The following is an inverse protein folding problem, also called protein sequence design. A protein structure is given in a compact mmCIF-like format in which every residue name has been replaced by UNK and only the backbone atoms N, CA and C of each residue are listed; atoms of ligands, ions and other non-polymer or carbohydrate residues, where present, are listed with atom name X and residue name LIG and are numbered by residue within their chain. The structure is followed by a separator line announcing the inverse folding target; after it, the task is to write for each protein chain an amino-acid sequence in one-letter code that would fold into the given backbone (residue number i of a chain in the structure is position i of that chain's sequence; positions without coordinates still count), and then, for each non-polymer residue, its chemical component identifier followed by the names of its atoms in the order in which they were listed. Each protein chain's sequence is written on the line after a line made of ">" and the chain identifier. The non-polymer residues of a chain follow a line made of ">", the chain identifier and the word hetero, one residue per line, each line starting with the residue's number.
data_IF_003435305806
#
_entry.id   IF_003435305806
#
_cell.length_a   1.000
_cell.length_b   1.000
_cell.length_c   1.000
_cell.angle_alpha   90.00
_cell.angle_beta   90.00
_cell.angle_gamma   90.00
#
_symmetry.space_group_name_H-M   'P 1'
#
loop_
_entity.id
_entity.type
_entity.pdbx_description
1 polymer ?
#
# COMPACT_ATOMS: atom_id res chain seq x y z
N UNK A 1 15.81 -3.85 14.11
CA UNK A 1 14.99 -3.12 13.21
C UNK A 1 14.36 -4.19 11.76
N UNK A 2 13.50 -4.91 11.59
CA UNK A 2 13.28 -6.16 10.78
C UNK A 2 14.22 -5.23 9.63
N UNK A 3 15.05 -5.61 8.78
CA UNK A 3 15.37 -5.14 7.73
C UNK A 3 14.01 -5.81 6.52
N UNK A 4 12.80 -4.94 6.62
CA UNK A 4 11.99 -5.28 5.28
C UNK A 4 12.78 -5.24 4.17
N UNK A 5 12.86 -5.94 3.16
CA UNK A 5 13.46 -5.96 2.00
C UNK A 5 12.21 -4.82 1.06
N UNK A 6 13.00 -3.83 0.42
CA UNK A 6 12.55 -2.20 -0.42
C UNK A 6 12.89 -3.28 -1.37
N UNK A 7 12.16 -3.92 -2.49
CA UNK A 7 12.19 -4.86 -3.79
C UNK A 7 11.90 -3.48 -4.78
N UNK A 8 11.54 -2.07 -4.81
CA UNK A 8 11.14 -1.69 -5.58
C UNK A 8 11.46 -0.14 -5.43
N UNK A 9 11.62 0.67 -6.57
CA UNK A 9 12.48 1.87 -6.36
C UNK A 9 12.03 2.86 -5.66
N UNK A 10 10.51 2.39 -5.27
CA UNK A 10 9.36 3.55 -4.71
C UNK A 10 9.31 3.10 -3.44
N UNK A 11 9.57 1.59 -3.27
CA UNK A 11 9.46 0.72 -1.41
C UNK A 11 9.44 1.83 -0.37
N UNK A 12 10.96 2.05 -0.64
CA UNK A 12 11.20 3.01 0.45
C UNK A 12 10.50 4.18 0.77
N UNK A 13 10.07 4.99 -0.13
CA UNK A 13 9.46 6.57 -0.31
C UNK A 13 7.61 5.90 0.65
N UNK A 14 7.52 4.63 0.47
CA UNK A 14 6.11 4.38 0.97
C UNK A 14 6.21 3.68 2.41
N UNK A 15 7.16 3.00 2.58
CA UNK A 15 7.98 2.69 4.01
C UNK A 15 8.34 3.99 4.93
N UNK A 16 8.64 4.70 4.75
CA UNK A 16 9.04 6.35 5.12
C UNK A 16 7.48 7.13 5.89
N UNK A 17 7.34 7.24 4.72
CA UNK A 17 5.75 7.74 4.92
C UNK A 17 4.59 6.71 5.99
N UNK A 18 4.49 5.94 5.69
CA UNK A 18 4.25 4.34 6.80
C UNK A 18 4.94 4.81 8.22
N UNK A 19 6.04 5.17 8.11
CA UNK A 19 6.78 5.39 9.30
C UNK A 19 6.34 7.11 10.12
N UNK A 20 6.52 7.81 8.72
CA UNK A 20 6.07 9.18 9.48
C UNK A 20 4.86 9.07 10.38
N UNK A 21 3.42 8.45 9.29
CA UNK A 21 2.23 8.13 9.86
C UNK A 21 2.61 7.16 11.51
N UNK A 22 3.12 6.47 11.10
CA UNK A 22 3.41 5.46 12.58
C UNK A 22 3.63 6.32 13.99
N UNK A 23 4.51 7.31 13.65
CA UNK A 23 5.25 8.07 14.77
C UNK A 23 4.01 9.15 14.97
N UNK A 24 3.70 9.96 13.98
CA UNK A 24 2.76 11.02 14.52
C UNK A 24 1.79 10.49 15.12
N UNK A 25 0.84 9.59 14.87
CA UNK A 25 -0.23 8.89 14.89
C UNK A 25 -0.05 7.89 16.31
N UNK A 26 1.11 7.31 16.55
CA UNK A 26 1.50 6.66 18.01
C UNK A 26 1.48 7.49 18.49
N UNK A 27 2.53 8.67 18.77
CA UNK A 27 2.84 9.48 19.54
C UNK A 27 1.13 9.86 19.77
N UNK A 28 0.27 10.49 19.30
CA UNK A 28 -1.18 10.99 19.73
C UNK A 28 -1.99 10.23 20.19
N UNK A 29 -1.40 8.51 20.37
CA UNK A 29 -2.79 7.32 20.61
C UNK A 29 -1.97 7.55 22.29
N UNK A 30 -0.70 7.44 22.34
CA UNK A 30 -0.13 7.45 23.94
C UNK A 30 -0.41 8.68 24.55
N UNK A 31 -0.56 9.87 23.94
CA UNK A 31 -0.70 11.03 24.46
C UNK A 31 -2.04 11.12 25.23
N UNK A 32 -3.00 10.41 24.18
CA UNK A 32 -4.52 10.48 24.58
C UNK A 32 -5.03 9.44 25.94
N UNK A 33 -4.01 8.32 25.37
CA UNK A 33 -4.19 7.25 26.73
C UNK A 33 -3.33 8.03 28.26
N UNK A 34 -2.57 8.33 28.24
CA UNK A 34 -1.82 8.70 29.05
C UNK A 34 -3.18 9.62 29.87
N UNK A 35 -3.72 10.99 28.94
CA UNK A 35 -4.40 11.89 29.56
C UNK A 35 -5.72 11.21 29.99
N UNK A 36 -6.34 10.14 29.51
CA UNK A 36 -7.72 9.70 29.89
C UNK A 36 -7.48 8.88 30.73
N UNK A 37 -6.54 8.02 30.85
CA UNK A 37 -5.75 7.49 32.71
C UNK A 37 -6.19 8.54 33.60
N UNK A 38 -5.28 9.53 33.19
CA UNK A 38 -4.84 10.49 34.40
C UNK A 38 -6.13 11.13 34.80
N UNK A 39 -6.98 11.45 34.12
CA UNK A 39 -8.31 11.94 34.29
C UNK A 39 -8.55 11.45 35.18
N UNK A 40 -9.26 10.03 34.98
CA UNK A 40 -9.34 9.00 35.88
C UNK A 40 -9.36 9.10 36.90
N UNK A 41 -7.94 8.98 37.25
CA UNK A 41 -7.45 8.93 38.40
C UNK A 41 -7.43 9.96 39.11
N UNK A 42 -7.38 11.46 38.72
CA UNK A 42 -7.12 12.68 39.06
C UNK A 42 -8.71 12.94 39.40
N UNK A 43 -10.07 12.96 38.23
CA UNK A 43 -11.25 13.28 39.00
C UNK A 43 -12.28 12.03 39.65
N UNK A 44 -11.07 11.04 40.25
CA UNK A 44 -11.77 9.70 41.18
C UNK A 44 -12.49 10.25 42.20
N UNK A 45 -13.61 9.71 42.48
CA UNK A 45 -14.84 10.15 43.66
C UNK A 45 -13.54 10.10 45.19
N UNK A 46 -13.66 11.35 45.74
CA UNK A 46 -13.55 11.49 46.43
C UNK A 46 -14.68 11.90 47.95
N UNK A 47 -14.44 11.42 49.39
CA UNK A 47 -15.65 11.56 50.35
C UNK A 47 -15.41 13.39 50.57
N UNK A 48 -16.46 13.93 50.42
CA UNK A 48 -16.69 15.25 51.26
C UNK A 48 -16.87 16.29 49.70
N UNK A 49 -15.92 15.40 48.40
CA UNK A 49 -15.86 16.49 47.34
C UNK A 49 -17.54 16.27 46.73
N UNK A 50 -17.98 17.37 45.76
CA UNK A 50 -19.10 17.51 45.22
C UNK A 50 -18.74 17.27 43.72
N UNK A 51 -19.33 16.66 42.71
CA UNK A 51 -19.19 17.25 41.31
C UNK A 51 -19.46 17.91 40.99
N UNK A 52 -18.10 18.75 39.77
CA UNK A 52 -18.18 20.12 39.30
C UNK A 52 -18.89 19.90 37.90
N UNK A 53 -20.21 20.41 37.65
CA UNK A 53 -20.90 20.41 36.23
C UNK A 53 -19.68 21.65 35.49
N UNK A 54 -19.31 21.15 34.36
CA UNK A 54 -18.73 21.43 33.34
C UNK A 54 -19.67 21.71 32.05
N UNK A 55 -20.06 22.68 31.46
CA UNK A 55 -20.68 22.85 29.75
C UNK A 55 -19.81 22.34 28.78
N UNK A 56 -18.58 23.02 29.19
CA UNK A 56 -17.29 22.74 27.59
C UNK A 56 -17.58 24.15 27.11
N UNK A 57 -18.03 25.49 27.90
CA UNK A 57 -18.04 26.59 27.13
C UNK A 57 -17.02 27.45 28.16
N UNK A 58 -17.16 27.12 29.04
CA UNK A 58 -16.00 27.99 29.96
C UNK A 58 -14.55 28.34 29.36
N UNK A 59 -13.78 29.31 29.26
CA UNK A 59 -12.55 29.62 28.68
C UNK A 59 -11.22 28.92 28.84
N UNK A 60 -11.63 28.69 29.96
CA UNK A 60 -10.18 27.95 30.65
C UNK A 60 -10.58 26.22 30.53
N UNK A 61 -11.49 25.43 30.49
CA UNK A 61 -11.46 24.16 29.90
C UNK A 61 -11.65 23.80 28.24
N UNK A 62 -11.99 25.21 27.70
CA UNK A 62 -12.13 25.32 26.17
C UNK A 62 -10.72 25.01 25.74
N UNK A 63 -9.70 25.44 26.06
CA UNK A 63 -8.59 25.17 25.69
C UNK A 63 -8.12 23.70 25.87
N UNK A 64 -8.38 23.41 26.69
CA UNK A 64 -7.37 21.53 26.27
C UNK A 64 -8.42 20.97 25.18
N UNK A 65 -9.19 21.19 24.93
CA UNK A 65 -9.91 20.97 23.50
C UNK A 65 -9.63 21.77 22.30
N UNK A 66 -9.53 22.64 22.26
CA UNK A 66 -9.33 23.45 21.19
C UNK A 66 -7.39 23.53 20.44
N UNK A 67 -6.50 23.49 21.60
CA UNK A 67 -5.10 23.28 21.51
C UNK A 67 -4.87 21.89 20.70
N UNK A 68 -4.90 20.67 21.65
CA UNK A 68 -5.18 19.23 20.41
C UNK A 68 -5.42 19.18 19.37
N UNK A 69 -6.52 19.66 19.02
CA UNK A 69 -6.99 19.53 17.74
C UNK A 69 -6.52 20.81 16.73
N UNK A 70 -6.12 21.68 17.20
CA UNK A 70 -5.02 22.60 16.27
C UNK A 70 -3.57 21.85 16.04
N UNK A 71 -2.96 21.61 16.91
CA UNK A 71 -1.69 20.60 16.72
C UNK A 71 -2.01 19.06 16.14
N UNK A 72 -3.26 18.83 16.11
CA UNK A 72 -3.58 17.53 14.94
C UNK A 72 -3.77 17.98 13.77
N UNK A 73 -4.61 19.24 13.31
CA UNK A 73 -4.73 19.50 12.12
C UNK A 73 -3.29 20.19 11.11
N UNK A 74 -2.14 20.47 12.44
CA UNK A 74 -1.01 20.94 11.53
C UNK A 74 -0.20 19.54 10.89
N UNK A 75 -0.62 18.00 12.38
CA UNK A 75 0.27 17.04 11.66
C UNK A 75 -0.91 16.59 9.85
N UNK A 76 -1.80 16.56 10.68
CA UNK A 76 -2.71 16.02 9.46
C UNK A 76 -2.17 16.64 7.86
N UNK A 77 -2.13 17.90 7.99
CA UNK A 77 -1.71 19.17 6.87
C UNK A 77 -0.36 17.99 6.29
N UNK A 78 0.63 17.84 6.97
CA UNK A 78 1.88 17.00 7.16
C UNK A 78 1.98 15.96 6.26
N UNK A 79 1.17 14.72 6.81
CA UNK A 79 0.25 13.95 6.46
C UNK A 79 0.11 13.97 4.81
N UNK A 80 -1.14 14.39 4.47
CA UNK A 80 -1.60 14.84 3.51
C UNK A 80 -0.60 15.36 2.35
N UNK A 81 0.62 16.14 2.41
CA UNK A 81 1.01 16.96 1.28
C UNK A 81 1.85 15.67 1.49
N UNK A 82 2.94 15.09 1.99
CA UNK A 82 3.68 13.58 2.04
C UNK A 82 3.30 12.80 1.18
N UNK A 83 1.72 12.73 1.69
CA UNK A 83 1.01 11.54 0.73
C UNK A 83 0.67 11.64 -0.59
N UNK A 84 -0.07 13.01 -1.27
CA UNK A 84 0.22 13.63 -1.87
C UNK A 84 1.55 13.31 -2.92
N UNK A 85 2.79 13.65 -2.39
CA UNK A 85 3.71 13.56 -2.87
C UNK A 85 4.32 11.90 -3.73
N UNK A 86 3.96 11.19 -2.26
CA UNK A 86 4.55 10.13 -2.65
C UNK A 86 3.71 8.90 -3.98
N UNK A 87 2.11 9.80 -3.59
CA UNK A 87 0.94 9.45 -4.76
C UNK A 87 1.53 9.87 -5.97
N UNK A 88 2.12 11.05 -6.18
CA UNK A 88 2.65 11.61 -7.81
C UNK A 88 3.64 11.10 -8.15
N UNK A 89 4.16 10.39 -7.08
CA UNK A 89 5.47 10.11 -7.70
C UNK A 89 5.00 8.18 -8.30
N UNK A 90 4.27 7.55 -7.74
CA UNK A 90 3.87 6.27 -7.97
C UNK A 90 2.63 5.86 -8.57
N UNK A 91 1.67 6.97 -8.37
CA UNK A 91 0.48 6.46 -9.56
C UNK A 91 0.40 7.90 -11.08
N UNK A 92 0.85 9.04 -11.13
CA UNK A 92 0.89 10.16 -12.08
C UNK A 92 1.97 10.07 -12.63
N UNK A 93 3.12 10.11 -12.27
CA UNK A 93 4.54 9.92 -13.18
C UNK A 93 5.27 9.05 -12.81
N UNK A 94 4.04 7.94 -14.36
CA UNK A 94 4.90 7.09 -14.64
C UNK A 94 6.26 7.12 -15.65
N UNK A 95 7.21 6.45 -15.25
CA UNK A 95 8.63 6.49 -15.85
C UNK A 95 8.07 5.48 -17.38
N UNK A 96 8.90 6.31 -18.02
CA UNK A 96 8.76 5.03 -19.33
C UNK A 96 8.86 3.83 -19.48
N UNK A 97 8.12 2.81 -20.02
CA UNK A 97 8.37 1.59 -19.97
C UNK A 97 8.75 0.54 -21.25
N UNK A 98 9.69 -0.01 -20.05
CA UNK A 98 11.13 -1.10 -21.32
C UNK A 98 10.09 -2.15 -21.36
N UNK A 99 8.68 -2.94 -21.13
CA UNK A 99 8.06 -3.53 -21.41
C UNK A 99 6.52 -3.44 -20.72
N UNK A 100 5.64 -3.58 -21.54
CA UNK A 100 4.12 -3.80 -20.59
C UNK A 100 3.92 -5.02 -20.58
N UNK A 101 3.48 -5.39 -19.21
CA UNK A 101 2.87 -7.05 -19.10
C UNK A 101 1.35 -7.13 -18.90
N UNK A 102 0.00 -7.64 -19.18
CA UNK A 102 -0.81 -7.69 -18.66
C UNK A 102 -1.23 -9.05 -17.71
N UNK A 103 -2.00 -8.59 -16.59
CA UNK A 103 -2.13 -9.25 -15.57
C UNK A 103 -3.58 -9.62 -15.10
N UNK A 104 -4.20 -10.80 -15.25
CA UNK A 104 -5.56 -11.11 -15.34
C UNK A 104 -5.96 -11.94 -13.75
N UNK A 105 -6.72 -11.27 -13.43
CA UNK A 105 -7.21 -12.29 -11.76
C UNK A 105 -8.66 -12.85 -12.42
N UNK A 106 -8.78 -14.45 -12.13
CA UNK A 106 -9.55 -14.91 -11.91
C UNK A 106 -9.89 -15.70 -10.75
N UNK A 107 -10.89 -16.32 -10.75
CA UNK A 107 -11.48 -17.40 -9.80
C UNK A 107 -10.63 -18.78 -10.29
N UNK A 108 -9.40 -19.31 -9.46
CA UNK A 108 -8.27 -18.65 -8.59
C UNK A 108 -7.17 -18.82 -8.60
N UNK A 109 -6.94 -17.83 -9.77
CA UNK A 109 -5.73 -18.02 -10.36
C UNK A 109 -5.09 -16.08 -10.74
N UNK A 110 -3.68 -16.11 -10.77
CA UNK A 110 -3.22 -15.08 -11.80
C UNK A 110 -2.68 -15.55 -13.23
N UNK A 111 -3.18 -15.11 -14.17
CA UNK A 111 -2.46 -15.36 -16.04
C UNK A 111 -1.57 -13.93 -15.71
N UNK A 112 -0.26 -14.58 -16.51
CA UNK A 112 0.29 -12.80 -17.24
C UNK A 112 0.79 -13.03 -18.31
N UNK A 113 0.39 -12.08 -19.32
CA UNK A 113 0.48 -11.99 -20.69
C UNK A 113 1.60 -11.22 -21.12
N UNK A 114 3.05 -11.75 -21.40
CA UNK A 114 4.08 -11.24 -21.36
C UNK A 114 4.63 -10.52 -22.52
N UNK A 115 5.02 -9.77 -23.19
CA UNK A 115 5.15 -9.41 -24.87
C UNK A 115 5.88 -9.78 -25.49
N UNK A 116 6.03 -10.63 -26.70
CA UNK A 116 7.13 -11.45 -27.51
C UNK A 116 7.87 -10.89 -27.81
N UNK A 117 8.96 -11.15 -28.56
CA UNK A 117 10.04 -10.55 -29.24
C UNK A 117 9.95 -8.99 -29.95
N UNK A 118 8.75 -8.70 -30.16
CA UNK A 118 8.43 -7.14 -30.43
C UNK A 118 7.94 -6.03 -29.83
N UNK A 119 7.71 -7.00 -28.71
CA UNK A 119 7.65 -5.93 -27.13
C UNK A 119 5.90 -5.47 -27.11
N UNK A 120 4.98 -5.87 -28.53
CA UNK A 120 3.97 -5.32 -28.17
C UNK A 120 3.08 -6.59 -27.65
N UNK A 121 1.85 -5.75 -26.80
CA UNK A 121 1.00 -7.15 -26.26
C UNK A 121 -0.34 -7.46 -27.48
N UNK A 122 -0.88 -8.45 -27.40
CA UNK A 122 -2.01 -9.08 -28.37
C UNK A 122 -1.70 -9.66 -29.64
N UNK A 123 -0.21 -9.80 -29.70
CA UNK A 123 0.56 -10.78 -31.07
C UNK A 123 0.53 -12.33 -31.01
N UNK A 124 1.34 -12.63 -32.08
CA UNK A 124 1.35 -14.35 -32.06
C UNK A 124 2.35 -14.95 -31.41
N UNK A 125 2.90 -14.40 -30.80
CA UNK A 125 4.61 -14.57 -30.10
C UNK A 125 4.32 -14.41 -28.64
N UNK A 126 3.27 -13.93 -28.07
CA UNK A 126 2.73 -13.56 -26.81
C UNK A 126 3.22 -15.01 -25.88
N UNK A 127 3.69 -14.62 -24.50
CA UNK A 127 3.79 -15.44 -23.94
C UNK A 127 2.69 -15.43 -22.44
N UNK A 128 2.32 -16.86 -21.86
CA UNK A 128 1.01 -16.59 -20.97
C UNK A 128 2.17 -17.46 -20.27
N UNK A 129 2.04 -17.35 -18.83
CA UNK A 129 2.17 -18.06 -17.69
C UNK A 129 1.00 -17.90 -16.60
N UNK A 130 0.97 -19.13 -15.90
CA UNK A 130 -0.38 -19.39 -14.93
C UNK A 130 0.34 -18.84 -13.39
N UNK A 131 -0.03 -18.11 -12.53
CA UNK A 131 0.52 -17.90 -11.11
C UNK A 131 2.30 -17.99 -10.84
N UNK A 132 2.82 -17.12 -12.49
CA UNK A 132 4.15 -16.99 -12.27
C UNK A 132 4.30 -16.44 -13.13
N UNK A 133 5.18 -15.21 -12.75
CA UNK A 133 5.46 -13.82 -13.27
C UNK A 133 7.25 -13.60 -13.39
N UNK A 134 7.62 -13.48 -14.72
CA UNK A 134 9.02 -13.37 -14.93
C UNK A 134 9.38 -12.02 -15.64
N UNK A 135 9.92 -11.35 -14.37
CA UNK A 135 10.62 -10.62 -14.88
C UNK A 135 12.33 -9.90 -14.39
N UNK A 136 12.53 -8.87 -15.19
CA UNK A 136 14.02 -8.65 -15.22
C UNK A 136 14.06 -7.34 -14.29
N UNK A 137 15.31 -7.70 -13.40
CA UNK A 137 15.89 -6.32 -12.81
C UNK A 137 16.41 -5.16 -12.90
N UNK A 138 15.76 -3.86 -12.81
CA UNK A 138 15.95 -2.47 -12.92
C UNK A 138 15.31 -2.69 -14.58
N UNK A 139 14.43 -2.93 -15.07
CA UNK A 139 13.72 -2.34 -15.60
C UNK A 139 12.30 -1.76 -15.30
N UNK A 140 11.95 -0.91 -16.27
CA UNK A 140 10.25 -0.19 -15.69
C UNK A 140 9.18 -0.81 -16.39
N UNK A 141 8.70 -1.92 -15.97
CA UNK A 141 7.49 -2.62 -16.12
C UNK A 141 6.47 -1.66 -16.06
N UNK A 142 5.44 -1.21 -16.99
CA UNK A 142 3.77 -0.71 -17.03
C UNK A 142 3.20 -2.26 -16.60
N UNK A 143 2.03 -2.39 -15.94
CA UNK A 143 1.19 -3.52 -16.05
C UNK A 143 -0.37 -2.96 -16.64
N UNK A 144 -1.04 -3.64 -17.14
CA UNK A 144 -2.68 -3.82 -17.48
C UNK A 144 -3.33 -4.76 -16.46
N UNK A 145 -3.96 -4.21 -15.41
CA UNK A 145 -4.46 -5.24 -14.25
C UNK A 145 -6.08 -5.49 -14.96
N UNK A 146 -6.60 -5.92 -15.01
CA UNK A 146 -8.09 -6.40 -14.81
C UNK A 146 -8.32 -8.07 -14.58
N UNK A 147 -9.57 -8.43 -14.63
CA UNK A 147 -10.55 -9.15 -13.90
C UNK A 147 -11.44 -9.59 -14.86
N UNK A 148 -11.69 -11.03 -15.01
CA UNK A 148 -12.35 -11.53 -15.70
C UNK A 148 -13.73 -11.84 -14.96
N UNK A 149 -14.10 -12.34 -13.99
CA UNK A 149 -14.77 -12.17 -13.06
C UNK A 149 -15.55 -11.18 -11.68
N UNK A 150 -14.90 -11.51 -10.81
CA UNK A 150 -15.24 -10.45 -9.46
C UNK A 150 -14.15 -10.02 -9.26
N UNK A 151 -14.01 -9.26 -8.09
CA UNK A 151 -12.67 -7.82 -7.95
C UNK A 151 -11.84 -9.13 -7.21
N UNK A 152 -10.69 -8.79 -7.67
CA UNK A 152 -9.25 -9.34 -6.88
C UNK A 152 -8.28 -7.51 -6.33
N UNK A 153 -7.79 -8.11 -5.90
CA UNK A 153 -6.50 -7.12 -5.82
C UNK A 153 -4.79 -7.86 -5.65
N UNK A 154 -3.98 -7.48 -7.04
CA UNK A 154 -2.96 -7.80 -6.90
C UNK A 154 -1.94 -7.20 -6.17
N UNK A 155 -1.67 -7.89 -5.23
CA UNK A 155 -0.36 -7.46 -4.24
C UNK A 155 0.66 -8.21 -4.52
N UNK A 156 1.84 -7.17 -4.38
CA UNK A 156 3.01 -7.58 -4.32
C UNK A 156 3.80 -7.21 -3.29
N UNK A 157 3.71 -7.62 -2.10
CA UNK A 157 4.44 -7.16 -0.57
C UNK A 157 5.70 -6.35 -0.72
N UNK A 158 6.62 -6.93 -1.23
CA UNK A 158 8.24 -6.18 -1.34
C UNK A 158 8.14 -5.27 -2.33
N UNK A 159 7.29 -4.99 -3.06
CA UNK A 159 7.39 -3.55 -4.20
C UNK A 159 6.68 -3.37 -3.09
N UNK A 160 5.58 -3.26 -2.17
CA UNK A 160 4.27 -1.78 -2.23
C UNK A 160 3.55 -2.00 -2.83
N UNK A 161 2.99 -2.83 -3.79
CA UNK A 161 2.10 -2.78 -4.90
C UNK A 161 0.93 -3.36 -3.57
N UNK A 162 -0.23 -2.97 -4.11
CA UNK A 162 -1.72 -3.34 -3.49
C UNK A 162 -2.76 -2.55 -4.43
N UNK A 163 -3.35 -3.41 -5.78
CA UNK A 163 -4.09 -2.61 -6.48
C UNK A 163 -4.95 -3.76 -7.11
N UNK A 164 -6.49 -3.19 -6.97
CA UNK A 164 -7.80 -3.69 -7.02
C UNK A 164 -7.84 -4.46 -8.68
N UNK A 165 -7.94 -5.57 -8.93
CA UNK A 165 -8.40 -5.90 -10.37
C UNK A 165 -9.81 -5.68 -9.95
N UNK A 166 -10.83 -4.90 -11.25
CA UNK A 166 -12.03 -4.82 -11.30
C UNK A 166 -12.67 -5.01 -12.56
N UNK A 167 -13.63 -5.82 -12.54
CA UNK A 167 -14.27 -6.47 -13.72
C UNK A 167 -14.46 -4.87 -14.35
N UNK A 168 -14.83 -5.27 -15.55
CA UNK A 168 -14.95 -4.50 -16.90
C UNK A 168 -14.21 -3.12 -17.11
N UNK A 169 -12.73 -2.86 -16.22
CA UNK A 169 -11.67 -2.27 -16.34
C UNK A 169 -10.63 -2.45 -16.33
N UNK A 170 -9.90 -1.91 -16.93
CA UNK A 170 -8.07 -2.12 -17.12
C UNK A 170 -7.52 -0.74 -16.46
N UNK A 171 -6.43 -1.33 -15.35
CA UNK A 171 -6.33 -0.54 -15.01
C UNK A 171 -4.53 -0.37 -14.89
N UNK A 172 -4.45 0.37 -15.24
CA UNK A 172 -2.49 0.91 -15.74
C UNK A 172 -2.02 1.19 -13.92
N UNK A 173 -0.27 0.28 -13.95
CA UNK A 173 0.09 0.87 -13.10
C UNK A 173 1.74 0.35 -13.43
N UNK A 174 3.05 0.41 -12.16
CA UNK A 174 4.21 0.34 -12.79
C UNK A 174 4.78 -0.36 -11.79
N UNK A 175 5.92 -0.95 -11.64
CA UNK A 175 6.84 -1.34 -10.87
C UNK A 175 8.87 -0.85 -11.69
N UNK A 176 9.28 -1.19 -10.93
CA UNK A 176 11.24 -1.31 -11.55
C UNK A 176 11.42 -2.21 -9.75
N UNK A 177 11.73 -3.17 -10.47
CA UNK A 177 12.35 -4.59 -9.14
C UNK A 177 13.70 -3.78 -8.96
N UNK A 178 14.13 -3.99 -8.04
CA UNK A 178 15.88 -3.70 -7.59
C UNK A 178 16.20 -4.91 -7.00
N UNK A 179 15.68 -5.71 -6.41
CA UNK A 179 16.34 -6.88 -5.97
C UNK A 179 15.71 -7.99 -6.43
N UNK A 180 16.98 -8.79 -7.19
CA UNK A 180 16.97 -10.22 -7.38
C UNK A 180 15.80 -11.42 -6.77
N UNK A 181 15.46 -12.19 -7.04
CA UNK A 181 14.90 -13.91 -6.02
C UNK A 181 13.79 -14.10 -6.77
N UNK A 182 13.00 -15.20 -5.94
CA UNK A 182 11.26 -15.27 -6.04
C UNK A 182 10.67 -14.54 -5.03
N UNK A 183 9.44 -14.31 -4.70
CA UNK A 183 8.92 -13.75 -3.92
C UNK A 183 7.40 -13.85 -4.70
N UNK A 184 6.66 -13.37 -3.42
CA UNK A 184 5.20 -14.33 -3.23
C UNK A 184 4.47 -12.97 -3.92
N UNK A 185 3.31 -13.28 -4.82
CA UNK A 185 2.45 -12.39 -5.36
C UNK A 185 1.28 -12.97 -4.34
N UNK A 186 0.14 -11.95 -3.79
CA UNK A 186 -1.04 -12.58 -3.22
C UNK A 186 -2.15 -11.87 -3.42
N UNK A 187 -3.44 -12.48 -3.32
CA UNK A 187 -4.62 -11.98 -3.75
C UNK A 187 -5.44 -11.19 -2.32
N UNK A 188 -5.39 -9.50 -2.43
CA UNK A 188 -5.23 -9.42 -1.10
C UNK A 188 -7.00 -8.61 -1.02
N UNK A 189 -8.07 -9.08 -1.70
CA UNK A 189 -9.86 -8.72 -1.98
C UNK A 189 -10.38 -10.02 -2.12
N UNK A 190 -11.50 -9.89 -1.03
CA UNK A 190 -11.83 -10.98 -0.96
C UNK A 190 -12.76 -11.53 -2.45
N UNK A 191 -12.73 -12.63 -2.92
CA UNK A 191 -12.61 -13.21 -4.47
C UNK A 191 -13.31 -14.13 -4.41
N UNK A 192 -13.94 -15.00 -3.04
CA UNK A 192 -14.94 -16.31 -3.30
C UNK A 192 -13.92 -17.21 -2.46
N UNK A 193 -14.42 -18.62 -2.21
CA UNK A 193 -13.94 -19.55 -1.40
C UNK A 193 -12.51 -20.12 -1.54
N UNK A 194 -11.77 -19.99 -2.60
CA UNK A 194 -10.29 -19.76 -2.88
C UNK A 194 -9.40 -18.72 -2.49
N UNK A 195 -10.25 -17.42 -2.24
CA UNK A 195 -9.38 -16.59 -2.04
C UNK A 195 -7.94 -16.71 -1.13
N UNK A 196 -8.34 -17.52 -0.12
CA UNK A 196 -6.74 -17.92 0.73
C UNK A 196 -5.73 -18.50 -0.02
N UNK A 197 -6.51 -19.10 -0.89
CA UNK A 197 -5.27 -19.86 -2.30
C UNK A 197 -5.03 -19.23 -3.32
N UNK A 198 -5.20 -18.43 -3.43
CA UNK A 198 -5.43 -17.56 -4.60
C UNK A 198 -3.69 -16.83 -4.52
N UNK A 199 -2.70 -17.17 -5.22
CA UNK A 199 -1.41 -16.66 -4.72
C UNK A 199 -0.40 -17.15 -6.07
N UNK A 200 0.50 -16.28 -6.46
CA UNK A 200 1.43 -16.18 -7.45
C UNK A 200 3.02 -16.16 -6.86
N UNK A 201 3.84 -16.45 -7.26
CA UNK A 201 5.11 -16.24 -7.33
C UNK A 201 5.51 -15.19 -8.40
N UNK A 202 6.24 -14.20 -8.00
CA UNK A 202 7.14 -13.31 -8.97
C UNK A 202 8.85 -13.85 -8.98
N UNK A 203 9.51 -14.13 -9.97
CA UNK A 203 11.15 -14.41 -10.20
C UNK A 203 11.44 -13.24 -11.15
N UNK A 204 12.35 -12.66 -10.05
CA UNK A 204 13.27 -11.23 -10.90
C UNK A 204 14.71 -12.07 -11.08
N UNK A 205 14.78 -11.33 -12.21
CA UNK A 205 15.63 -12.22 -12.64
C UNK A 205 16.85 -11.30 -13.42
N UNK A 206 18.33 -11.74 -13.61
CA UNK A 206 19.07 -11.04 -14.79
C UNK A 206 18.65 -11.10 -16.23
N UNK A 207 19.01 -10.12 -16.78
CA UNK A 207 18.97 -10.12 -18.27
C UNK A 207 19.34 -11.52 -19.11
N UNK A 208 20.56 -12.56 -18.61
CA UNK A 208 21.38 -13.89 -19.32
C UNK A 208 20.11 -15.00 -18.65
N UNK A 209 19.30 -14.97 -17.68
CA UNK A 209 18.67 -15.81 -16.91
C UNK A 209 17.23 -15.85 -17.09
N UNK A 210 16.42 -14.43 -17.91
CA UNK A 210 15.26 -14.25 -18.53
C UNK A 210 15.45 -14.91 -19.71
N UNK A 211 16.64 -14.70 -20.58
CA UNK A 211 16.95 -15.13 -21.54
C UNK A 211 16.59 -16.84 -22.07
N UNK A 212 16.81 -17.48 -20.84
CA UNK A 212 17.06 -18.86 -21.39
C UNK A 212 15.59 -19.37 -20.93
#
# INVERSE_FOLDING_TARGET
>A
MIDIIQGSTYAGDIDNLILLIGLLVGFWFFAAEFMFFWLIWKFRAKEGQKSQYLTGKEAHVKKWITWPHGIVLVCDVFIVVFSIMVWMDVKQQLPVADSTIRITGQQWAWTFQHPGLDNELDTADDIFTVDELHIEVDKNYHFKLESRDVVHSFSVPIFRIKQDAVPGRSITGWFNATVMGEYDIQCAEICGIGHGVMAARISIEDANQHAA
#
